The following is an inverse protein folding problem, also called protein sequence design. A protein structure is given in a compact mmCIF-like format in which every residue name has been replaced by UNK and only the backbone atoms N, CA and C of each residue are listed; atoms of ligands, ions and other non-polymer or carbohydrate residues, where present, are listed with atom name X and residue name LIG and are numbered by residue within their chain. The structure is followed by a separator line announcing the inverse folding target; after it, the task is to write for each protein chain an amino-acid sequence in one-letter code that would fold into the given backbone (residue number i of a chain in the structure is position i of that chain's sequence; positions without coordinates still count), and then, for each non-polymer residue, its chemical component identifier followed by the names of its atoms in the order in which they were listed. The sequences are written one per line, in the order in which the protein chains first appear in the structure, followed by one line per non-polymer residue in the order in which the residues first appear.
data_IF_955619773781
#
_entry.id   IF_955619773781
#
_cell.length_a   1.000
_cell.length_b   1.000
_cell.length_c   1.000
_cell.angle_alpha   90.00
_cell.angle_beta   90.00
_cell.angle_gamma   90.00
#
_symmetry.space_group_name_H-M   'P 1'
#
loop_
_entity.id
_entity.type
_entity.pdbx_description
1 polymer ?
#
# COMPACT_ATOMS: atom_id res chain seq x y z
N UNK A 1 -13.02 11.63 -12.66
CA UNK A 1 -11.94 11.50 -12.86
C UNK A 1 -11.04 11.28 -11.80
N UNK A 2 -10.13 9.86 -12.47
CA UNK A 2 -9.35 8.91 -11.76
C UNK A 2 -8.26 9.54 -10.96
N UNK A 3 -8.11 9.08 -9.65
CA UNK A 3 -7.12 9.67 -8.64
C UNK A 3 -6.72 8.58 -8.01
N UNK A 4 -4.86 8.07 -8.42
CA UNK A 4 -4.79 6.87 -7.36
C UNK A 4 -3.51 7.70 -6.49
N UNK A 5 -3.84 7.15 -4.85
CA UNK A 5 -2.79 7.51 -3.88
C UNK A 5 -1.98 6.39 -3.31
N UNK A 6 -0.30 6.25 -3.29
CA UNK A 6 0.24 5.47 -2.65
C UNK A 6 0.66 5.88 -1.27
N UNK A 7 0.23 5.17 0.11
CA UNK A 7 0.88 5.37 0.96
C UNK A 7 2.11 4.45 1.21
N UNK A 8 3.24 4.80 1.17
CA UNK A 8 4.64 4.00 2.12
C UNK A 8 5.11 3.83 3.03
N UNK A 9 4.67 3.12 3.68
CA UNK A 9 5.01 3.59 5.36
C UNK A 9 6.64 1.74 5.21
N UNK A 10 7.25 1.73 6.37
CA UNK A 10 8.76 1.13 6.41
C UNK A 10 8.23 -0.01 6.26
N UNK A 11 7.06 -0.96 6.23
CA UNK A 11 6.56 -2.30 7.18
C UNK A 11 5.43 -2.32 5.60
N UNK A 12 4.85 -1.40 5.32
CA UNK A 12 3.50 -2.20 4.05
C UNK A 12 3.71 -1.02 2.72
N UNK A 13 3.34 -1.18 1.96
CA UNK A 13 2.83 -0.37 0.52
C UNK A 13 1.78 -0.24 0.22
N UNK A 14 1.16 0.63 0.57
CA UNK A 14 -0.85 0.59 0.17
C UNK A 14 -0.98 1.72 -0.74
N UNK A 15 -1.70 1.32 -1.99
CA UNK A 15 -2.28 1.84 -2.93
C UNK A 15 -3.76 1.28 -2.70
N UNK A 16 -4.27 2.82 -3.54
CA UNK A 16 -5.52 3.33 -3.44
C UNK A 16 -5.75 3.65 -5.19
N UNK A 17 -7.49 3.24 -5.82
CA UNK A 17 -8.07 3.95 -6.75
C UNK A 17 -9.41 4.50 -6.86
N UNK A 18 -9.08 5.76 -6.43
CA UNK A 18 -10.79 6.30 -6.65
C UNK A 18 -11.17 7.29 -7.45
N UNK A 19 -12.40 7.01 -8.03
CA UNK A 19 -13.17 7.15 -9.01
C UNK A 19 -14.64 7.66 -8.52
N UNK A 20 -15.05 8.99 -8.87
CA UNK A 20 -16.35 9.29 -8.53
C UNK A 20 -16.48 9.46 -6.75
N UNK A 21 -15.45 9.58 -6.38
CA UNK A 21 -15.81 9.62 -4.22
C UNK A 21 -15.67 7.92 -3.82
N UNK A 22 -15.93 6.96 -4.80
CA UNK A 22 -15.29 5.83 -4.37
C UNK A 22 -14.36 4.67 -4.78
N UNK A 23 -14.10 3.85 -3.83
CA UNK A 23 -12.77 3.26 -3.95
C UNK A 23 -13.04 2.00 -4.86
N UNK A 24 -12.79 2.17 -6.32
CA UNK A 24 -12.88 0.84 -7.28
C UNK A 24 -11.55 0.13 -7.50
N UNK A 25 -10.56 0.31 -6.52
CA UNK A 25 -9.37 -0.80 -6.76
C UNK A 25 -8.43 -0.29 -5.18
N UNK A 26 -8.01 -1.68 -4.97
CA UNK A 26 -7.06 -1.65 -3.39
C UNK A 26 -5.70 -2.52 -3.85
N UNK A 27 -4.60 -2.46 -3.14
CA UNK A 27 -3.45 -3.16 -3.00
C UNK A 27 -2.62 -2.95 -2.02
N UNK A 28 -2.48 -4.06 -1.62
CA UNK A 28 -1.08 -3.96 0.35
C UNK A 28 -0.39 -4.98 -0.21
N UNK A 29 0.89 -4.49 -0.14
CA UNK A 29 2.12 -5.13 -0.06
C UNK A 29 3.10 -4.93 1.09
N UNK A 30 3.08 -5.91 1.85
CA UNK A 30 3.87 -6.28 3.14
C UNK A 30 4.74 -6.99 2.83
N UNK A 31 6.27 -6.15 3.74
CA UNK A 31 7.51 -6.59 3.35
C UNK A 31 7.54 -8.36 4.31
N UNK A 32 6.45 -8.40 5.27
CA UNK A 32 6.24 -9.26 6.24
C UNK A 32 7.43 -9.53 7.31
N UNK A 33 7.09 -10.17 8.11
CA UNK A 33 8.75 -9.85 9.46
C UNK A 33 9.75 -10.22 8.81
N UNK A 34 10.62 -8.91 9.01
CA UNK A 34 11.95 -8.60 8.70
C UNK A 34 12.63 -9.61 9.65
N UNK A 35 13.26 -11.46 9.06
CA UNK A 35 14.28 -11.99 10.07
C UNK A 35 15.26 -11.42 10.85
N UNK A 36 15.16 -11.27 12.00
CA UNK A 36 16.45 -10.35 12.72
C UNK A 36 17.64 -11.00 12.14
N UNK A 37 18.25 -10.66 11.46
CA UNK A 37 20.00 -10.37 11.34
C UNK A 37 20.61 -10.55 12.45
N UNK A 38 20.69 -11.88 13.21
CA UNK A 38 21.15 -12.06 13.61
C UNK A 38 22.86 -11.79 13.46
N UNK A 39 23.61 -10.70 13.94
CA UNK A 39 25.06 -10.02 13.61
C UNK A 39 25.72 -10.57 14.91
#
# INVERSE_FOLDING_TARGET
MITAGVDGGSRAVKAVVVADGRIIGRAVRDSGPQPALVA
#
